data_IF_328483568857
#
_entry.id   IF_328483568857
#
_cell.length_a   1.000
_cell.length_b   1.000
_cell.length_c   1.000
_cell.angle_alpha   90.00
_cell.angle_beta   90.00
_cell.angle_gamma   90.00
#
_symmetry.space_group_name_H-M   'P 1'
#
loop_
_entity.id
_entity.type
_entity.pdbx_description
1 polymer ?
#
# COMPACT_ATOMS: atom_id res chain seq x y z
N UNK A 1 7.55 3.88 -25.05
CA UNK A 1 8.80 3.58 -24.47
C UNK A 1 7.66 2.48 -22.84
N UNK A 2 7.49 1.18 -23.62
CA UNK A 2 6.76 0.74 -22.79
C UNK A 2 7.81 -0.06 -21.95
N UNK A 3 7.98 1.02 -20.44
CA UNK A 3 8.51 0.99 -19.43
C UNK A 3 7.76 -0.25 -19.16
N UNK A 4 8.01 -1.20 -18.94
CA UNK A 4 7.32 -2.19 -17.76
C UNK A 4 7.48 -1.46 -15.84
N UNK A 5 6.47 -0.72 -15.65
CA UNK A 5 6.68 -0.61 -14.31
C UNK A 5 6.80 -1.88 -13.38
N UNK A 6 6.97 -2.18 -12.31
CA UNK A 6 7.14 -3.58 -12.03
C UNK A 6 6.23 -3.56 -11.41
N UNK A 7 6.31 -5.32 -11.52
CA UNK A 7 4.45 -5.70 -10.89
C UNK A 7 3.65 -5.27 -9.14
N UNK A 8 2.97 -4.81 -9.10
CA UNK A 8 2.04 -4.50 -7.99
C UNK A 8 2.96 -5.30 -6.37
N UNK A 9 3.05 -4.34 -5.40
CA UNK A 9 3.98 -5.03 -4.82
C UNK A 9 3.09 -5.11 -3.54
N UNK A 10 2.03 -6.65 -3.78
CA UNK A 10 1.51 -7.33 -3.11
C UNK A 10 1.44 -8.44 -2.16
N UNK A 11 1.40 -8.58 -0.87
CA UNK A 11 1.24 -9.89 -0.08
C UNK A 11 -0.02 -10.48 -0.08
N UNK A 12 -0.13 -11.57 0.03
CA UNK A 12 -1.40 -12.07 0.41
C UNK A 12 -1.25 -13.29 1.85
N UNK A 13 -1.70 -13.09 2.82
CA UNK A 13 -1.32 -14.21 3.80
C UNK A 13 -2.83 -14.39 4.84
N UNK A 14 -2.59 -15.47 5.42
CA UNK A 14 -3.84 -15.82 6.24
C UNK A 14 -4.87 -16.87 5.25
N UNK A 15 -5.80 -17.98 6.16
CA UNK A 15 -6.82 -18.31 5.68
C UNK A 15 -8.03 -17.48 4.41
N UNK A 16 -8.73 -18.17 3.63
CA UNK A 16 -9.04 -17.89 2.65
C UNK A 16 -8.65 -17.86 1.09
N UNK A 17 -9.90 -17.88 0.38
CA UNK A 17 -9.26 -17.86 -1.27
C UNK A 17 -9.20 -16.36 -1.65
N UNK A 18 -9.83 -15.58 -1.08
CA UNK A 18 -9.79 -14.08 -1.54
C UNK A 18 -9.24 -13.41 0.20
N UNK A 19 -8.41 -11.77 -0.20
CA UNK A 19 -7.99 -11.18 1.25
C UNK A 19 -9.64 -10.74 1.40
N UNK A 20 -10.11 -10.46 2.58
CA UNK A 20 -10.85 -10.04 3.33
C UNK A 20 -10.22 -8.30 3.80
N UNK A 21 -8.92 -8.44 4.31
CA UNK A 21 -8.62 -7.05 4.61
C UNK A 21 -7.87 -6.46 3.64
N UNK A 22 -7.50 -5.59 3.63
CA UNK A 22 -6.08 -4.98 2.09
C UNK A 22 -5.66 -3.96 3.45
N UNK A 23 -4.41 -4.01 3.81
CA UNK A 23 -3.44 -2.95 4.60
C UNK A 23 -2.37 -1.66 3.15
N UNK A 24 -2.79 -1.09 3.31
CA UNK A 24 -1.92 -0.38 2.17
C UNK A 24 -1.11 0.92 2.69
N UNK A 25 0.07 1.06 1.97
CA UNK A 25 1.01 2.19 2.71
C UNK A 25 1.56 2.76 1.37
N UNK A 26 2.72 3.14 1.35
CA UNK A 26 3.31 4.27 0.43
C UNK A 26 2.75 4.42 -1.10
N UNK A 27 1.97 5.06 -0.94
CA UNK A 27 1.04 6.27 -1.71
C UNK A 27 1.94 7.28 -1.94
N UNK A 28 2.59 7.63 -0.79
CA UNK A 28 3.88 8.41 -1.08
C UNK A 28 5.23 7.98 -0.85
N UNK A 29 6.17 7.99 -1.70
CA UNK A 29 7.46 7.39 -1.63
C UNK A 29 7.90 7.77 0.08
N UNK A 30 7.81 9.44 0.47
CA UNK A 30 8.56 9.82 1.49
C UNK A 30 7.79 9.63 2.69
N UNK A 31 6.99 8.94 2.73
CA UNK A 31 6.22 8.61 3.41
C UNK A 31 6.52 7.40 4.49
N UNK A 32 7.49 7.11 4.78
CA UNK A 32 8.40 6.02 5.38
C UNK A 32 7.99 5.31 6.73
N UNK A 33 6.92 5.75 7.44
CA UNK A 33 6.22 5.12 8.34
C UNK A 33 5.20 3.59 8.12
N UNK A 34 4.45 4.38 7.27
CA UNK A 34 3.39 3.13 6.81
C UNK A 34 3.92 2.12 6.25
N UNK A 35 4.88 2.87 5.57
CA UNK A 35 6.26 1.19 4.54
C UNK A 35 6.67 0.40 5.48
N UNK A 36 7.41 1.21 6.41
CA UNK A 36 8.02 0.07 7.59
C UNK A 36 7.00 -0.63 8.60
N UNK A 37 6.03 -0.12 8.93
CA UNK A 37 4.77 -0.66 9.75
C UNK A 37 4.67 -1.91 9.00
N UNK A 38 4.04 -1.92 7.14
CA UNK A 38 3.76 -3.13 6.52
C UNK A 38 5.09 -4.10 6.06
N UNK A 39 6.11 -3.51 6.15
CA UNK A 39 6.78 -4.37 5.86
C UNK A 39 7.68 -5.53 6.95
N UNK A 40 7.26 -4.91 8.17
CA UNK A 40 7.43 -5.35 9.61
C UNK A 40 5.86 -6.36 9.62
N UNK A 41 4.71 -5.98 9.25
CA UNK A 41 3.39 -7.08 9.52
C UNK A 41 4.10 -7.89 8.48
N UNK A 42 4.38 -7.81 7.21
CA UNK A 42 5.03 -8.96 6.03
C UNK A 42 5.55 -9.98 6.91
N UNK A 43 6.49 -9.59 7.23
CA UNK A 43 7.96 -10.46 7.80
C UNK A 43 7.11 -11.19 9.29
N UNK A 44 6.12 -10.47 10.15
CA UNK A 44 5.83 -10.65 11.45
C UNK A 44 5.36 -11.88 11.54
N UNK A 45 5.24 -13.09 12.77
CA UNK A 45 4.67 -14.01 12.68
C UNK A 45 3.32 -13.51 13.10
N UNK A 46 1.95 -13.87 12.61
CA UNK A 46 0.73 -13.31 12.83
C UNK A 46 0.20 -14.24 12.72
N UNK A 47 -0.41 -14.59 13.43
CA UNK A 47 -2.03 -15.89 13.78
C UNK A 47 -2.83 -15.19 13.24
N UNK A 48 -3.14 -14.86 12.24
CA UNK A 48 -4.24 -14.17 10.67
C UNK A 48 -5.61 -14.87 10.83
N UNK A 49 -6.64 -14.74 11.35
CA UNK A 49 -7.83 -15.06 11.18
C UNK A 49 -8.20 -15.61 9.98
N UNK A 50 -8.57 -14.82 8.97
CA UNK A 50 -8.75 -14.05 7.64
C UNK A 50 -7.58 -13.76 6.70
N UNK A 51 -7.55 -14.19 5.58
CA UNK A 51 -7.22 -13.34 4.41
C UNK A 51 -6.86 -11.53 4.72
N UNK A 52 -5.36 -11.65 4.56
CA UNK A 52 -5.08 -10.49 4.39
C UNK A 52 -3.91 -10.14 3.24
N UNK A 53 -4.53 -9.10 2.14
CA UNK A 53 -3.18 -8.54 1.91
C UNK A 53 -2.69 -7.21 2.28
N UNK A 54 -1.52 -7.15 1.80
CA UNK A 54 -0.39 -6.17 2.56
C UNK A 54 0.49 -5.11 1.05
N UNK A 55 -0.20 -4.04 0.75
CA UNK A 55 0.35 -3.61 -0.19
C UNK A 55 1.18 -2.55 -0.38
N UNK A 56 1.83 -2.12 -0.84
CA UNK A 56 3.13 -0.56 -1.11
C UNK A 56 2.44 -0.02 -2.57
N UNK A 57 1.71 1.02 -2.65
CA UNK A 57 1.17 1.53 -3.62
C UNK A 57 1.56 2.29 -4.85
N UNK A 58 3.12 2.67 -4.47
CA UNK A 58 4.00 3.23 -5.46
C UNK A 58 5.27 2.96 -5.08
N UNK A 59 5.64 1.84 -5.26
CA UNK A 59 7.07 0.87 -4.78
C UNK A 59 8.33 2.41 -5.53
N UNK A 60 7.91 2.87 -6.82
CA UNK A 60 8.90 3.39 -7.25
C UNK A 60 9.25 4.77 -6.96
N UNK A 61 8.44 5.51 -6.38
CA UNK A 61 8.15 6.70 -5.51
C UNK A 61 9.17 6.36 -3.97
N UNK A 62 8.47 5.05 -3.48
CA UNK A 62 8.63 4.32 -1.87
C UNK A 62 10.46 4.20 -2.88
N UNK A 63 11.49 3.38 -3.98
CA UNK A 63 12.52 3.32 -3.76
C UNK A 63 13.38 4.60 -4.31
N UNK A 64 12.96 6.06 -4.60
CA UNK A 64 12.90 6.95 -4.82
C UNK A 64 13.23 7.87 -3.75
N UNK A 65 12.46 7.53 -2.72
CA UNK A 65 12.18 8.56 -1.46
C UNK A 65 11.46 9.51 -1.63
N UNK A 66 10.74 9.58 -2.93
CA UNK A 66 10.13 10.64 -3.23
C UNK A 66 8.72 11.01 -3.40
N UNK A 67 8.07 11.95 -2.93
CA UNK A 67 6.69 12.08 -2.84
C UNK A 67 5.97 11.17 -3.99
N UNK A 68 6.30 11.41 -4.99
CA UNK A 68 6.04 10.67 -6.28
C UNK A 68 6.63 11.03 -7.45
N UNK A 69 6.64 10.78 -8.33
CA UNK A 69 7.68 10.65 -10.04
C UNK A 69 6.74 11.39 -10.53
N UNK A 70 5.65 11.33 -11.07
CA UNK A 70 4.92 12.24 -12.18
C UNK A 70 4.22 12.66 -11.94
N UNK A 71 3.23 12.22 -10.85
CA UNK A 71 1.46 12.86 -10.62
C UNK A 71 1.27 12.31 -9.19
N UNK A 72 0.79 12.89 -8.28
CA UNK A 72 0.52 12.58 -7.28
C UNK A 72 -0.55 11.30 -7.34
N UNK A 73 -0.26 10.09 -6.77
CA UNK A 73 -0.98 8.91 -6.76
C UNK A 73 -2.46 9.33 -6.09
N UNK A 74 -2.37 9.84 -5.33
CA UNK A 74 -4.01 9.99 -4.19
C UNK A 74 -4.99 11.09 -5.28
N UNK A 75 -4.28 11.69 -6.30
CA UNK A 75 -5.52 12.27 -7.35
C UNK A 75 -5.71 12.09 -8.29
N UNK A 76 -5.07 10.69 -9.01
CA UNK A 76 -5.58 10.47 -10.23
C UNK A 76 -5.98 9.24 -10.17
N UNK A 77 -6.75 8.84 -9.31
CA UNK A 77 -7.88 7.48 -8.99
C UNK A 77 -9.27 8.42 -9.85
N UNK A 78 -9.84 7.20 -10.50
CA UNK A 78 -9.79 5.63 -10.80
C UNK A 78 -8.56 4.96 -11.57
N UNK A 79 -7.71 6.39 -12.37
CA UNK A 79 -6.36 5.95 -13.03
C UNK A 79 -6.78 5.77 -14.69
N UNK A 80 -5.52 5.88 -15.33
CA UNK A 80 -5.61 5.48 -17.04
C UNK A 80 -4.68 4.80 -17.39
N UNK A 81 -5.30 3.28 -18.11
CA UNK A 81 -4.01 2.22 -18.42
C UNK A 81 -3.12 3.16 -19.32
N UNK A 82 -3.57 4.17 -20.45
CA UNK A 82 -2.83 5.04 -20.87
C UNK A 82 -1.91 6.25 -20.55
N UNK A 83 -2.35 6.40 -19.13
CA UNK A 83 -1.86 7.76 -18.56
C UNK A 83 -0.30 7.96 -18.14
N UNK A 84 0.34 8.57 -17.13
CA UNK A 84 1.23 8.93 -16.71
C UNK A 84 1.77 7.63 -15.78
N UNK A 85 2.59 7.22 -15.03
CA UNK A 85 3.43 6.55 -14.04
C UNK A 85 1.84 6.11 -13.02
N UNK A 86 1.75 7.30 -12.20
CA UNK A 86 0.51 7.10 -11.47
C UNK A 86 -0.49 6.95 -11.79
N UNK A 87 -1.07 7.18 -12.60
CA UNK A 87 -2.32 7.29 -13.45
C UNK A 87 -2.40 5.93 -13.88
N UNK A 88 -1.42 4.90 -14.52
CA UNK A 88 -1.43 3.62 -14.79
C UNK A 88 -1.24 2.83 -13.18
N UNK A 89 -0.52 3.28 -12.31
CA UNK A 89 -0.68 2.26 -10.65
C UNK A 89 -2.15 2.61 -10.59
N UNK A 90 -2.80 3.62 -10.59
CA UNK A 90 -4.23 3.50 -9.44
C UNK A 90 -4.90 2.90 -10.97
N UNK A 91 -4.77 2.64 -12.17
CA UNK A 91 -5.79 1.64 -13.03
C UNK A 91 -5.86 0.50 -12.27
N UNK A 92 -4.15 0.28 -12.68
CA UNK A 92 -4.63 -1.43 -11.91
C UNK A 92 -4.38 -1.70 -10.35
N UNK A 93 -4.73 -0.55 -9.72
CA UNK A 93 -5.11 -1.24 -7.88
C UNK A 93 -7.09 -0.62 -7.96
N UNK A 94 -7.11 -0.03 -9.02
CA UNK A 94 -9.12 -0.03 -9.00
C UNK A 94 -9.64 -1.48 -9.51
N UNK A 95 -8.25 -2.30 -10.55
CA UNK A 95 -8.99 -3.28 -11.38
C UNK A 95 -8.86 -4.63 -10.09
N UNK A 96 -8.39 -4.49 -8.88
CA UNK A 96 -7.93 -5.57 -8.05
C UNK A 96 -9.09 -5.27 -6.69
N UNK A 97 -9.85 -4.26 -6.82
CA UNK A 97 -10.38 -3.85 -5.16
C UNK A 97 -11.98 -4.18 -5.62
N UNK A 98 -12.71 -5.35 -4.56
CA UNK A 98 -13.46 -5.47 -4.76
C UNK A 98 -13.82 -5.28 -3.39
N UNK A 99 -14.32 -4.24 -2.69
CA UNK A 99 -14.23 -3.73 -2.22
C UNK A 99 -13.25 -3.29 -0.59
N UNK A 100 -12.16 -2.53 0.02
CA UNK A 100 -11.39 -2.48 0.79
C UNK A 100 -10.88 -1.31 1.68
N UNK A 101 -11.20 -1.02 2.62
CA UNK A 101 -11.15 0.30 3.82
C UNK A 101 -9.63 0.31 3.45
N UNK A 102 -9.12 1.70 2.85
CA UNK A 102 -8.12 2.84 2.37
C UNK A 102 -7.68 3.14 4.24
N UNK A 103 -6.59 2.63 5.11
CA UNK A 103 -6.35 3.29 5.60
C UNK A 103 -4.72 3.77 5.62
N UNK A 104 -5.00 4.87 5.21
CA UNK A 104 -3.73 5.66 5.05
C UNK A 104 -3.02 5.74 6.55
N UNK A 105 -1.52 4.84 6.97
CA UNK A 105 -0.98 5.68 8.09
C UNK A 105 -0.09 6.69 7.99
N UNK A 106 -0.65 7.54 7.49
CA UNK A 106 -0.01 8.90 7.57
C UNK A 106 0.31 9.57 9.18
N UNK A 107 1.72 9.41 9.54
CA UNK A 107 1.75 10.41 10.93
C UNK A 107 1.51 9.70 11.99
N UNK A 108 2.85 8.82 12.72
CA UNK A 108 3.18 8.24 13.88
C UNK A 108 3.60 9.98 14.91
N UNK A 109 2.90 10.51 15.34
CA UNK A 109 3.66 11.30 16.29
C UNK A 109 4.15 10.80 17.22
N UNK A 110 5.12 10.69 17.95
CA UNK A 110 5.48 9.66 19.28
C UNK A 110 5.40 10.85 20.60
N UNK A 111 3.93 10.48 21.21
CA UNK A 111 3.63 10.82 22.29
C UNK A 111 2.26 9.81 22.32
N UNK A 112 2.32 9.08 23.14
CA UNK A 112 1.60 8.38 23.93
C UNK A 112 1.72 7.00 24.34
N UNK A 113 2.16 6.21 26.10
CA UNK A 113 1.59 5.05 25.88
C UNK A 113 0.61 4.30 25.54
N UNK A 114 0.46 3.35 24.98
CA UNK A 114 -0.31 2.56 24.48
C UNK A 114 -0.46 1.30 26.41
N UNK A 115 -1.69 1.48 27.26
CA UNK A 115 -1.56 0.72 27.94
C UNK A 115 -2.02 -0.62 27.39
N UNK A 116 -1.07 -1.95 27.79
CA UNK A 116 -1.97 -3.39 27.85
C UNK A 116 -2.64 -3.22 29.37
N UNK A 117 -3.87 -3.68 29.16
CA UNK A 117 -4.68 -4.28 29.96
C UNK A 117 -5.05 -5.18 29.88
N UNK A 118 -5.32 -6.43 31.19
CA UNK A 118 -5.10 -7.55 31.19
C UNK A 118 -5.50 -8.58 30.64
#
# INVERSE_FOLDING_TARGET
MDGDFGPLDVTVRGPGAEPEVVVVAGVHGDERSGIRAVNRLREADLDLQRGVAFVLANPEAIEAGERYLDSDLNRVFPGDPDGDREERIAARHCVRSGACIATSVTRVHPNRRVAVAP
#
